data_IF_891602427130
#
_entry.id   IF_891602427130
#
_cell.length_a   1.000
_cell.length_b   1.000
_cell.length_c   1.000
_cell.angle_alpha   90.00
_cell.angle_beta   90.00
_cell.angle_gamma   90.00
#
_symmetry.space_group_name_H-M   'P 1'
#
loop_
_entity.id
_entity.type
_entity.pdbx_description
1 polymer ?
#
# COMPACT_ATOMS: atom_id res chain seq x y z
N UNK A 1 22.64 -10.31 9.08
CA UNK A 1 21.89 -11.01 9.24
C UNK A 1 22.25 -12.47 9.86
N UNK A 2 21.67 -12.81 11.13
CA UNK A 2 22.44 -13.72 11.91
C UNK A 2 21.41 -14.60 11.58
N UNK A 3 21.49 -16.26 10.61
CA UNK A 3 20.24 -16.74 10.99
C UNK A 3 20.47 -17.71 9.30
N UNK A 4 19.66 -18.91 9.28
CA UNK A 4 19.76 -19.64 7.77
C UNK A 4 19.17 -19.08 6.86
N UNK A 5 18.19 -18.16 6.78
CA UNK A 5 17.23 -17.18 6.06
C UNK A 5 17.87 -16.16 6.16
N UNK A 6 18.10 -15.66 5.09
CA UNK A 6 18.26 -13.98 4.35
C UNK A 6 17.25 -13.24 4.36
N UNK A 7 16.75 -12.08 5.06
CA UNK A 7 15.52 -11.29 4.43
C UNK A 7 15.55 -11.01 3.10
N UNK A 8 14.02 -10.77 2.60
CA UNK A 8 14.12 -10.30 1.60
C UNK A 8 13.16 -9.12 1.30
N UNK A 9 12.72 -7.88 0.83
CA UNK A 9 12.21 -6.84 0.90
C UNK A 9 11.67 -6.89 -0.88
N UNK A 10 10.55 -6.65 -0.78
CA UNK A 10 9.80 -5.97 -2.14
C UNK A 10 9.35 -4.39 -1.73
N UNK A 11 9.94 -3.71 -2.50
CA UNK A 11 9.53 -1.87 -2.95
C UNK A 11 8.43 -1.65 -3.85
N UNK A 12 7.73 -1.31 -3.34
CA UNK A 12 6.06 -0.70 -4.21
C UNK A 12 5.93 0.57 -4.81
N UNK A 13 6.03 0.95 -5.88
CA UNK A 13 6.15 2.53 -6.26
C UNK A 13 5.18 2.72 -7.33
N UNK A 14 4.47 3.75 -7.08
CA UNK A 14 3.40 3.56 -7.77
C UNK A 14 3.73 4.64 -9.27
N UNK A 15 3.35 4.16 -10.75
CA UNK A 15 4.10 4.96 -11.88
C UNK A 15 4.09 6.40 -12.42
N UNK A 16 3.07 7.17 -11.51
CA UNK A 16 3.23 8.22 -11.40
C UNK A 16 4.19 9.53 -10.67
N UNK A 17 4.89 8.32 -9.89
CA UNK A 17 6.07 9.15 -8.84
C UNK A 17 7.24 9.75 -10.02
N UNK A 18 7.68 11.05 -9.51
CA UNK A 18 8.82 11.49 -10.12
C UNK A 18 10.44 10.39 -10.39
N UNK A 19 10.05 10.25 -9.84
CA UNK A 19 11.55 9.08 -9.33
C UNK A 19 11.49 7.86 -10.06
N UNK A 20 10.18 7.50 -11.04
CA UNK A 20 10.01 6.37 -11.41
C UNK A 20 11.15 5.68 -12.07
N UNK A 21 11.90 6.18 -13.02
CA UNK A 21 12.77 6.05 -13.83
C UNK A 21 13.95 5.60 -13.42
N UNK A 22 14.17 5.96 -12.91
CA UNK A 22 15.54 5.68 -11.49
C UNK A 22 14.61 4.29 -11.12
N UNK A 23 13.64 4.13 -10.47
CA UNK A 23 13.13 3.16 -9.71
C UNK A 23 13.30 2.05 -10.33
N UNK A 24 12.97 1.90 -11.61
CA UNK A 24 12.74 0.96 -12.91
C UNK A 24 14.35 -0.13 -12.93
N UNK A 25 15.42 1.00 -12.75
CA UNK A 25 16.76 0.87 -13.17
C UNK A 25 17.19 0.42 -11.79
N UNK A 26 17.01 -0.31 -10.59
CA UNK A 26 17.79 -0.36 -9.69
C UNK A 26 17.98 -1.81 -10.34
N UNK A 27 17.66 -2.51 -10.74
CA UNK A 27 18.11 -4.17 -10.92
C UNK A 27 18.84 -3.70 -11.99
N UNK A 28 19.39 -2.90 -12.87
CA UNK A 28 19.94 -3.18 -14.29
C UNK A 28 21.67 -3.53 -14.40
N UNK A 29 22.00 -4.70 -14.56
CA UNK A 29 23.51 -5.14 -14.44
C UNK A 29 23.88 -3.92 -15.17
N UNK A 30 23.99 -3.00 -15.86
CA UNK A 30 24.86 -1.65 -16.32
C UNK A 30 24.25 -0.51 -16.03
N UNK A 31 25.94 0.35 -16.02
CA UNK A 31 25.59 1.38 -15.42
C UNK A 31 26.10 1.74 -14.10
N UNK A 32 26.12 2.71 -13.36
CA UNK A 32 26.70 3.33 -12.26
C UNK A 32 26.15 2.46 -10.48
N UNK A 33 26.93 1.66 -10.02
CA UNK A 33 26.82 0.40 -9.31
C UNK A 33 26.24 1.04 -7.79
N UNK A 34 26.57 2.43 -7.81
CA UNK A 34 26.19 3.26 -6.23
C UNK A 34 24.14 3.27 -6.68
N UNK A 35 23.83 3.25 -7.65
CA UNK A 35 22.79 3.25 -8.20
C UNK A 35 21.30 2.18 -8.11
N UNK A 36 22.32 1.29 -8.15
CA UNK A 36 21.77 -0.52 -7.81
C UNK A 36 21.17 -0.65 -7.03
N UNK A 37 20.59 -1.70 -6.60
CA UNK A 37 19.80 -1.96 -5.28
C UNK A 37 19.17 -3.73 -5.95
N UNK A 38 20.25 -5.02 -6.29
CA UNK A 38 20.35 -5.92 -6.44
C UNK A 38 19.51 -6.91 -5.28
N UNK A 39 19.56 -6.71 -4.34
CA UNK A 39 19.14 -7.12 -3.03
C UNK A 39 17.88 -6.66 -3.02
N UNK A 40 16.94 -5.90 -3.57
CA UNK A 40 15.59 -5.49 -3.29
C UNK A 40 15.13 -5.99 -4.75
N UNK A 41 13.43 -6.28 -4.31
CA UNK A 41 12.49 -6.40 -5.53
C UNK A 41 12.29 -5.79 -5.86
N UNK A 42 11.76 -4.69 -7.13
CA UNK A 42 11.13 -3.59 -6.85
C UNK A 42 10.17 -3.78 -7.56
N UNK A 43 8.59 -3.84 -7.27
CA UNK A 43 7.24 -3.72 -7.50
C UNK A 43 6.11 -2.10 -8.39
N UNK A 44 5.83 -3.02 -9.57
CA UNK A 44 4.98 -1.51 -9.50
C UNK A 44 3.46 -1.49 -9.16
N UNK A 45 3.03 -0.42 -8.88
CA UNK A 45 1.92 -0.73 -7.98
C UNK A 45 0.47 0.13 -9.21
N UNK A 46 0.64 -0.51 -10.32
CA UNK A 46 0.06 0.44 -11.65
C UNK A 46 -1.83 0.34 -11.26
N UNK A 47 -2.28 2.02 -11.78
CA UNK A 47 -3.58 1.95 -11.73
C UNK A 47 -3.87 1.70 -13.27
N UNK A 48 -5.25 1.74 -13.34
CA UNK A 48 -6.06 1.70 -14.69
C UNK A 48 -5.87 2.99 -15.58
N UNK A 49 -5.66 3.86 -15.43
CA UNK A 49 -5.43 4.80 -15.49
C UNK A 49 -4.36 5.40 -16.48
N UNK A 50 -3.18 4.73 -16.01
CA UNK A 50 -1.78 4.54 -16.77
C UNK A 50 -2.28 3.45 -17.60
N UNK A 51 -2.74 2.88 -17.39
CA UNK A 51 -3.36 1.26 -18.71
C UNK A 51 -3.52 1.99 -19.53
N UNK A 52 -4.86 2.69 -19.46
CA UNK A 52 -5.81 3.42 -20.81
C UNK A 52 -4.57 4.45 -21.33
N UNK A 53 -3.97 5.45 -20.39
CA UNK A 53 -3.05 6.38 -21.26
C UNK A 53 -2.22 5.49 -22.01
N UNK A 54 -1.54 4.22 -21.88
CA UNK A 54 -0.89 3.50 -22.59
C UNK A 54 -1.49 3.41 -23.77
N UNK A 55 -2.85 2.70 -23.54
CA UNK A 55 -3.56 2.24 -25.03
C UNK A 55 -3.97 3.40 -25.41
N UNK A 56 -4.01 4.37 -25.09
CA UNK A 56 -4.56 5.57 -25.71
C UNK A 56 -3.29 6.08 -26.55
N UNK A 57 -1.92 6.14 -26.15
CA UNK A 57 -1.06 6.71 -26.39
C UNK A 57 -0.89 8.47 -26.16
N UNK A 58 -1.35 8.34 -24.82
CA UNK A 58 -1.78 9.39 -24.38
C UNK A 58 -0.13 9.78 -23.03
N UNK A 59 -0.24 11.29 -22.82
CA UNK A 59 0.59 11.68 -21.85
C UNK A 59 0.20 11.04 -20.59
N UNK A 60 1.69 11.02 -19.58
CA UNK A 60 1.79 10.81 -18.25
C UNK A 60 2.22 11.50 -17.59
N UNK A 61 1.99 12.69 -16.33
CA UNK A 61 2.64 13.13 -15.54
C UNK A 61 3.26 12.26 -14.07
N UNK A 62 4.45 12.99 -14.21
CA UNK A 62 5.09 12.02 -13.13
C UNK A 62 4.84 13.58 -11.73
N UNK A 63 4.87 13.64 -10.71
CA UNK A 63 4.56 14.42 -9.82
C UNK A 63 5.66 14.00 -8.38
N UNK A 64 5.91 15.44 -7.82
CA UNK A 64 6.84 14.77 -6.61
C UNK A 64 5.76 14.31 -5.22
N UNK A 65 5.84 12.98 -4.84
CA UNK A 65 4.77 12.85 -3.55
C UNK A 65 4.31 13.40 -3.07
N UNK A 66 5.21 14.48 -2.46
CA UNK A 66 5.26 15.44 -1.24
C UNK A 66 4.11 16.10 -1.58
N UNK A 67 3.87 16.48 -2.86
CA UNK A 67 2.84 17.72 -3.03
C UNK A 67 1.40 17.27 -3.32
N UNK A 68 1.53 15.68 -3.60
CA UNK A 68 0.06 15.11 -4.07
C UNK A 68 0.16 13.93 -2.88
N UNK A 69 0.26 14.12 -2.31
CA UNK A 69 0.23 12.72 -0.85
C UNK A 69 -0.69 12.12 -0.68
N UNK A 70 -2.22 12.67 -0.99
CA UNK A 70 -3.21 11.95 -1.27
C UNK A 70 -3.59 10.71 -2.44
N UNK A 71 -2.84 10.99 -3.15
CA UNK A 71 -2.84 9.86 -4.71
C UNK A 71 -2.55 8.48 -4.65
N UNK A 72 -1.59 8.32 -3.33
CA UNK A 72 -1.49 7.22 -3.04
C UNK A 72 -2.39 6.50 -2.30
N UNK A 73 -3.66 7.75 -1.82
CA UNK A 73 -4.18 7.27 -0.48
C UNK A 73 -5.57 6.93 -1.29
N UNK A 74 -5.91 6.63 -2.66
CA UNK A 74 -7.02 6.84 -3.47
C UNK A 74 -6.86 6.01 -4.54
N UNK A 75 -7.90 5.28 -5.43
CA UNK A 75 -8.01 4.52 -6.14
C UNK A 75 -8.71 4.25 -7.46
N UNK A 76 -9.54 3.75 -8.54
CA UNK A 76 -10.15 4.00 -9.41
C UNK A 76 -10.69 5.29 -9.89
N UNK A 77 -11.84 5.84 -9.64
CA UNK A 77 -12.50 7.03 -10.33
C UNK A 77 -11.94 7.94 -9.48
N UNK A 78 -12.00 7.97 -8.32
CA UNK A 78 -11.12 9.01 -7.09
C UNK A 78 -9.94 9.18 -7.48
N UNK A 79 -9.21 8.50 -7.70
CA UNK A 79 -7.56 8.90 -8.30
C UNK A 79 -7.78 9.13 -9.64
N UNK A 80 -8.09 8.88 -10.61
CA UNK A 80 -8.27 9.60 -11.77
C UNK A 80 -8.97 10.68 -11.85
N UNK A 81 -9.74 11.30 -11.16
CA UNK A 81 -10.50 12.71 -10.80
C UNK A 81 -9.11 13.62 -10.75
N UNK A 82 -8.37 13.21 -9.04
CA UNK A 82 -7.44 14.23 -8.77
C UNK A 82 -6.40 13.66 -9.19
N UNK A 83 -5.57 13.17 -10.19
CA UNK A 83 -4.53 12.91 -11.19
C UNK A 83 -4.91 13.85 -12.03
N UNK A 84 -6.02 14.21 -12.34
CA UNK A 84 -6.26 15.31 -14.13
C UNK A 84 -6.38 16.25 -13.04
N UNK A 85 -6.62 16.59 -11.81
CA UNK A 85 -6.48 18.30 -11.10
C UNK A 85 -5.12 18.09 -11.03
N UNK A 86 -4.87 17.23 -10.57
CA UNK A 86 -3.50 17.95 -10.41
C UNK A 86 -2.17 18.07 -11.70
N UNK A 87 -2.91 17.55 -12.80
CA UNK A 87 -2.15 17.57 -14.28
C UNK A 87 -2.96 19.25 -14.61
N UNK A 88 -3.74 19.52 -14.07
CA UNK A 88 -3.99 20.90 -14.56
C UNK A 88 -3.39 22.16 -13.60
N UNK A 89 -3.64 21.54 -12.58
CA UNK A 89 -2.92 22.79 -11.47
C UNK A 89 -1.18 23.17 -11.35
N UNK A 90 -0.88 24.30 -12.12
CA UNK A 90 0.26 24.96 -12.25
C UNK A 90 1.11 25.33 -11.45
N UNK A 91 0.66 25.29 -9.98
CA UNK A 91 1.21 25.38 -9.12
C UNK A 91 2.53 23.80 -8.49
N UNK A 92 1.80 22.80 -9.23
CA UNK A 92 2.60 21.70 -8.35
C UNK A 92 3.82 21.04 -9.35
N UNK A 93 4.81 20.46 -9.05
CA UNK A 93 6.23 20.73 -9.85
C UNK A 93 5.50 19.05 -10.35
N UNK A 94 5.89 18.79 -11.39
CA UNK A 94 5.50 17.96 -12.69
C UNK A 94 6.53 17.56 -13.89
N UNK A 95 6.52 16.71 -14.02
CA UNK A 95 7.24 16.12 -15.27
C UNK A 95 5.90 15.56 -16.26
N UNK A 96 6.39 15.33 -17.91
CA UNK A 96 5.37 14.90 -18.66
C UNK A 96 6.10 14.48 -19.69
N UNK A 97 5.64 13.39 -19.62
CA UNK A 97 6.30 12.32 -20.71
C UNK A 97 5.30 10.94 -21.79
N UNK A 98 5.43 10.27 -22.33
CA UNK A 98 4.67 9.37 -23.29
C UNK A 98 4.83 8.28 -21.97
N UNK A 99 2.96 7.63 -21.79
CA UNK A 99 2.88 6.73 -21.30
C UNK A 99 3.48 5.28 -21.86
N UNK A 100 3.31 5.10 -22.92
CA UNK A 100 4.04 3.99 -24.04
C UNK A 100 5.43 4.09 -23.89
N UNK A 101 6.37 5.55 -23.58
CA UNK A 101 7.85 5.33 -23.65
C UNK A 101 8.34 4.91 -21.78
N UNK A 102 7.36 5.22 -21.09
CA UNK A 102 7.57 4.46 -19.93
C UNK A 102 6.95 3.52 -19.41
N UNK A 103 6.28 2.75 -20.26
CA UNK A 103 5.57 1.19 -20.34
C UNK A 103 6.72 0.13 -21.07
N UNK A 104 6.92 1.06 -22.38
CA UNK A 104 8.36 0.12 -22.64
C UNK A 104 9.51 -0.16 -22.11
N UNK A 105 10.06 0.59 -21.24
CA UNK A 105 10.88 1.08 -20.52
C UNK A 105 10.39 0.03 -19.03
N UNK A 106 9.73 -0.22 -18.81
CA UNK A 106 8.98 -0.97 -17.60
C UNK A 106 9.12 -2.46 -18.50
N UNK A 107 8.66 -2.74 -19.57
CA UNK A 107 8.61 -3.95 -20.24
C UNK A 107 10.05 -4.77 -20.04
N UNK A 108 11.06 -3.71 -20.98
CA UNK A 108 12.24 -3.89 -21.04
C UNK A 108 13.18 -4.47 -20.33
N UNK A 109 12.84 -3.27 -18.58
CA UNK A 109 13.60 -4.11 -17.30
C UNK A 109 12.80 -5.52 -17.08
N UNK A 110 11.81 -5.56 -17.38
CA UNK A 110 10.93 -6.44 -16.74
C UNK A 110 11.75 -8.05 -17.51
N UNK A 111 12.20 -7.23 -18.62
CA UNK A 111 12.58 -8.84 -19.73
C UNK A 111 14.13 -9.08 -19.58
N UNK A 112 14.74 -8.14 -18.81
CA UNK A 112 15.75 -8.46 -18.71
C UNK A 112 16.34 -8.66 -17.61
N UNK A 113 15.56 -8.56 -16.89
CA UNK A 113 15.99 -8.67 -15.12
C UNK A 113 14.88 -9.72 -14.02
N UNK A 114 13.68 -9.54 -15.11
CA UNK A 114 12.23 -10.24 -14.11
C UNK A 114 12.24 -9.35 -13.63
N UNK A 115 11.90 -8.07 -13.70
CA UNK A 115 11.43 -6.85 -12.28
C UNK A 115 11.58 -5.36 -13.40
N UNK A 116 10.74 -4.60 -12.73
CA UNK A 116 9.98 -4.85 -11.90
C UNK A 116 8.62 -5.94 -11.61
N UNK A 117 7.95 -5.96 -10.57
CA UNK A 117 7.09 -7.05 -10.53
C UNK A 117 5.62 -6.00 -11.35
N UNK A 118 4.45 -6.26 -11.61
CA UNK A 118 3.57 -5.83 -12.18
C UNK A 118 2.27 -6.33 -11.49
N UNK A 119 1.38 -5.38 -10.58
CA UNK A 119 0.80 -5.43 -9.56
C UNK A 119 -0.72 -4.38 -10.25
N UNK A 120 -1.37 -4.56 -10.34
CA UNK A 120 -2.54 -3.72 -10.61
C UNK A 120 -3.46 -3.01 -9.26
N UNK A 121 -3.30 -1.92 -8.72
CA UNK A 121 -3.84 -1.31 -8.03
C UNK A 121 -5.57 -1.46 -7.87
N UNK A 122 -6.07 -1.27 -8.91
CA UNK A 122 -7.34 -0.85 -8.83
C UNK A 122 -8.34 -2.12 -9.01
N UNK A 123 -7.90 -3.07 -9.48
CA UNK A 123 -8.16 -4.42 -9.87
C UNK A 123 -8.38 -5.15 -8.68
N UNK A 124 -7.08 -4.88 -7.99
CA UNK A 124 -6.59 -5.32 -6.66
C UNK A 124 -8.02 -5.15 -4.84
N UNK A 125 -8.19 -3.42 -5.45
CA UNK A 125 -9.10 -2.67 -4.22
C UNK A 125 -10.35 -2.88 -4.73
N UNK A 126 -10.36 -3.26 -6.01
CA UNK A 126 -12.35 -3.78 -6.62
C UNK A 126 -12.64 -4.91 -5.63
N UNK A 127 -11.67 -5.97 -5.81
CA UNK A 127 -11.42 -7.52 -5.52
C UNK A 127 -11.35 -7.12 -4.07
N UNK A 128 -10.81 -6.16 -3.04
CA UNK A 128 -10.92 -6.48 -1.65
C UNK A 128 -12.31 -6.80 -0.56
N UNK A 129 -11.89 -7.69 -0.39
CA UNK A 129 -13.07 -8.51 0.63
C UNK A 129 -13.58 -7.62 2.11
N UNK A 130 -12.66 -6.47 2.44
CA UNK A 130 -12.46 -5.71 3.21
C UNK A 130 -12.29 -4.26 3.69
N UNK A 131 -12.82 -4.30 2.03
CA UNK A 131 -12.82 -2.85 1.51
C UNK A 131 -13.41 -1.64 2.39
N UNK A 132 -14.30 -2.23 3.41
CA UNK A 132 -15.13 -1.60 4.62
C UNK A 132 -14.16 -1.33 5.41
N UNK A 133 -13.04 -1.74 5.96
CA UNK A 133 -12.36 -1.27 6.63
C UNK A 133 -10.83 -0.37 6.54
N UNK A 134 -10.09 -0.74 4.87
CA UNK A 134 -9.65 -0.33 4.13
C UNK A 134 -9.15 -0.78 2.82
N UNK A 135 -8.02 0.42 2.62
CA UNK A 135 -7.93 -0.07 0.95
C UNK A 135 -6.18 -1.13 1.23
N UNK A 136 -6.16 -2.14 -0.36
CA UNK A 136 -4.64 -2.53 -0.20
C UNK A 136 -3.96 -1.65 -0.75
N UNK A 137 -2.72 -1.27 -0.39
CA UNK A 137 -1.87 0.02 -0.64
C UNK A 137 -0.43 -0.87 -1.36
N UNK A 138 -0.41 -2.14 -1.25
CA UNK A 138 0.95 -3.13 -1.85
C UNK A 138 0.41 -4.69 -1.11
N UNK A 139 1.63 -5.56 -2.01
CA UNK A 139 1.25 -6.86 -2.14
C UNK A 139 2.68 -7.57 -1.21
N UNK A 140 3.16 -8.60 -0.73
CA UNK A 140 3.79 -8.89 -0.12
C UNK A 140 5.03 -9.47 -1.47
N UNK A 141 6.51 -9.87 -0.94
CA UNK A 141 7.45 -10.44 -1.72
C UNK A 141 6.75 -11.13 -2.81
N UNK A 142 6.07 -11.87 -2.76
CA UNK A 142 5.81 -13.05 -3.99
C UNK A 142 4.67 -12.76 -4.83
N UNK A 143 3.82 -11.20 -4.16
CA UNK A 143 2.50 -10.95 -4.95
C UNK A 143 1.28 -11.53 -4.55
N UNK A 144 1.33 -12.75 -4.07
CA UNK A 144 0.36 -14.06 -3.61
C UNK A 144 -1.05 -13.15 -2.52
N UNK A 145 -0.27 -12.04 -1.74
CA UNK A 145 -1.10 -11.71 -0.58
C UNK A 145 -1.22 -10.02 -1.37
N UNK A 146 -2.32 -9.51 -0.80
CA UNK A 146 -3.41 -8.16 -1.20
C UNK A 146 -4.24 -8.25 0.12
N UNK A 147 -3.72 -7.70 0.81
CA UNK A 147 -4.86 -7.06 2.59
C UNK A 147 -4.38 -5.87 2.63
N UNK A 148 -5.00 -5.11 3.06
CA UNK A 148 -5.36 -4.04 3.60
C UNK A 148 -4.65 -3.42 4.25
N UNK A 149 -4.31 -2.44 4.72
CA UNK A 149 -2.98 -2.17 5.64
C UNK A 149 -3.38 -0.58 5.91
N UNK A 150 -3.38 -0.45 6.99
CA UNK A 150 -3.59 1.13 7.58
C UNK A 150 -2.26 1.85 7.87
N UNK A 151 -1.89 2.72 7.69
CA UNK A 151 -0.96 3.38 8.00
C UNK A 151 -0.72 4.01 9.42
N UNK A 152 0.53 4.40 10.14
CA UNK A 152 0.40 4.69 11.79
C UNK A 152 -0.12 6.39 11.44
N UNK A 153 -1.49 6.41 12.13
CA UNK A 153 -1.68 8.47 12.88
C UNK A 153 -1.47 8.36 13.87
N UNK A 154 -1.66 9.69 13.91
CA UNK A 154 -1.43 10.44 15.01
C UNK A 154 -3.19 11.13 15.78
N UNK A 155 -3.01 11.14 16.92
CA UNK A 155 -4.20 11.58 17.95
C UNK A 155 -3.21 12.83 18.59
N UNK A 156 -4.08 13.96 18.47
CA UNK A 156 -3.36 15.13 19.07
C UNK A 156 -5.04 15.39 20.12
N UNK A 157 -4.70 15.88 21.72
CA UNK A 157 -5.13 16.24 22.97
C UNK A 157 -4.96 17.60 22.73
N UNK A 158 -5.70 18.04 22.52
CA UNK A 158 -6.15 19.74 22.68
C UNK A 158 -6.68 20.31 24.26
N UNK A 159 -6.07 20.66 24.71
CA UNK A 159 -6.94 21.66 26.44
C UNK A 159 -7.08 23.18 25.34
N UNK A 160 -8.62 23.20 26.41
CA UNK A 160 -8.50 25.01 25.22
C UNK A 160 -8.55 25.96 27.26
N UNK A 161 -8.57 26.90 26.87
CA UNK A 161 -8.60 27.95 28.14
C UNK A 161 -9.60 27.89 29.30
N UNK A 162 -10.43 27.14 28.89
CA UNK A 162 -11.13 27.37 29.92
C UNK A 162 -11.35 25.81 30.27
N UNK A 163 -10.29 24.68 30.41
CA UNK A 163 -10.40 23.60 30.44
C UNK A 163 -11.17 22.14 29.90
N UNK A 164 -11.47 22.48 28.99
CA UNK A 164 -11.60 21.85 27.75
C UNK A 164 -10.89 20.74 27.23
N UNK A 165 -11.14 19.52 27.34
CA UNK A 165 -10.07 18.62 26.77
C UNK A 165 -10.98 17.79 25.21
N UNK A 166 -10.78 18.05 24.25
CA UNK A 166 -10.42 17.61 22.96
C UNK A 166 -9.90 16.54 22.13
N UNK A 167 -9.89 15.69 21.73
CA UNK A 167 -9.30 14.54 20.74
C UNK A 167 -9.52 15.16 19.08
N UNK A 168 -8.74 15.30 18.40
CA UNK A 168 -8.38 15.35 16.90
C UNK A 168 -7.46 14.00 16.26
N UNK A 169 -7.83 14.14 15.32
CA UNK A 169 -6.76 13.36 14.50
C UNK A 169 -5.50 14.55 13.87
N UNK A 170 -4.41 14.03 13.46
CA UNK A 170 -3.28 15.26 13.38
C UNK A 170 -3.71 15.86 11.86
N UNK A 171 -4.01 15.04 10.87
CA UNK A 171 -4.25 15.35 9.61
C UNK A 171 -5.45 15.71 9.51
N UNK A 172 -6.26 16.20 10.51
CA UNK A 172 -7.51 17.21 10.79
C UNK A 172 -7.28 18.14 11.39
N UNK A 173 -5.78 18.53 11.54
CA UNK A 173 -4.89 20.01 12.48
C UNK A 173 -4.20 20.32 11.39
N UNK A 174 -4.19 21.87 11.09
CA UNK A 174 -3.46 22.87 10.59
C UNK A 174 -3.00 23.63 11.77
N UNK A 175 -1.81 24.06 10.97
CA UNK A 175 -1.16 25.49 11.88
C UNK A 175 -1.32 26.59 10.92
N UNK A 176 -2.09 27.65 11.33
CA UNK A 176 -2.33 28.88 10.56
C UNK A 176 -1.92 30.56 11.80
N UNK A 177 -1.28 31.02 11.11
CA UNK A 177 -0.66 32.12 11.93
C UNK A 177 0.02 31.90 13.06
N UNK A 178 0.34 30.90 13.40
CA UNK A 178 0.90 30.62 15.37
C UNK A 178 -0.26 30.04 15.87
N UNK A 179 -1.26 29.48 15.15
CA UNK A 179 -2.37 29.08 16.27
C UNK A 179 -2.65 27.35 15.53
N UNK A 180 -3.69 26.28 16.02
CA UNK A 180 -3.87 25.02 16.08
C UNK A 180 -5.39 25.85 15.12
N UNK A 181 -5.59 25.13 13.79
CA UNK A 181 -7.25 25.03 13.19
C UNK A 181 -7.66 24.18 13.39
N UNK A 182 -8.62 23.04 12.63
CA UNK A 182 -9.51 22.11 12.50
C UNK A 182 -9.54 22.00 10.92
N UNK A 183 -9.01 21.19 10.25
CA UNK A 183 -8.93 21.02 8.78
C UNK A 183 -10.54 20.96 8.46
N UNK A 184 -11.42 21.72 7.74
CA UNK A 184 -12.67 21.53 7.34
C UNK A 184 -12.78 20.23 6.28
N UNK A 185 -14.06 19.51 6.57
CA UNK A 185 -13.93 18.39 5.23
C UNK A 185 -14.37 19.53 3.96
N UNK A 186 -13.21 18.66 3.13
CA UNK A 186 -13.54 19.00 1.51
C UNK A 186 -14.25 20.75 0.86
N UNK A 187 -14.35 21.15 1.92
CA UNK A 187 -14.75 22.48 1.29
C UNK A 187 -14.60 23.90 2.32
N UNK A 188 -13.44 24.52 1.79
CA UNK A 188 -13.05 25.96 2.14
C UNK A 188 -13.72 26.41 3.01
N UNK A 189 -13.88 25.70 4.67
CA UNK A 189 -14.19 27.05 5.81
C UNK A 189 -13.01 26.44 6.81
N UNK A 190 -12.25 27.04 7.05
CA UNK A 190 -11.57 26.88 8.66
C UNK A 190 -12.31 27.18 9.44
N UNK A 191 -13.02 26.29 10.12
CA UNK A 191 -13.58 26.05 11.29
C UNK A 191 -12.16 26.71 11.96
N UNK A 192 -11.67 27.77 12.10
CA UNK A 192 -11.02 28.13 12.99
C UNK A 192 -11.44 27.67 15.19
N UNK A 193 -10.62 27.06 15.24
CA UNK A 193 -9.93 27.11 17.37
C UNK A 193 -10.36 28.60 17.34
N UNK A 194 -11.37 29.61 16.75
CA UNK A 194 -11.13 30.52 16.57
C UNK A 194 -10.80 30.90 17.85
N UNK A 195 -9.20 31.82 18.00
CA UNK A 195 -9.22 33.03 18.69
C UNK A 195 -9.05 32.50 20.16
N UNK A 196 -8.99 31.04 20.99
CA UNK A 196 -8.93 30.67 22.07
C UNK A 196 -7.11 30.25 22.17
N UNK A 197 -6.92 30.10 22.65
CA UNK A 197 -5.38 29.44 23.06
C UNK A 197 -5.69 28.02 23.16
N UNK A 198 -5.15 27.50 22.63
CA UNK A 198 -4.90 25.80 22.92
C UNK A 198 -3.39 25.37 23.28
N UNK A 199 -3.05 24.31 24.19
CA UNK A 199 -2.07 23.76 24.20
C UNK A 199 -2.38 22.41 23.66
N UNK A 200 -0.80 21.57 23.08
CA UNK A 200 -0.91 20.29 22.56
C UNK A 200 -0.77 19.88 24.63
N UNK A 201 -1.86 18.96 24.90
CA UNK A 201 -1.54 18.37 26.50
C UNK A 201 -0.54 16.66 25.99
N UNK A 202 -1.06 15.96 24.61
CA UNK A 202 -0.36 14.66 24.63
C UNK A 202 -0.77 15.03 22.70
N UNK A 203 0.02 13.89 21.97
CA UNK A 203 0.54 13.34 21.05
C UNK A 203 0.51 12.05 21.17
N UNK A 204 -0.37 11.46 20.75
CA UNK A 204 -0.31 9.61 20.80
C UNK A 204 -0.31 9.03 19.86
N UNK A 205 0.47 8.25 19.13
CA UNK A 205 0.79 7.35 18.10
C UNK A 205 0.15 6.37 18.06
N UNK A 206 -0.71 6.02 17.05
CA UNK A 206 -1.91 4.80 16.80
C UNK A 206 -0.92 4.04 15.98
N UNK A 207 -0.01 3.09 16.20
CA UNK A 207 0.04 2.06 15.53
C UNK A 207 -0.86 1.35 13.93
N UNK A 208 -0.66 1.80 12.63
CA UNK A 208 -1.11 1.58 11.93
C UNK A 208 -1.15 -0.78 11.56
N UNK A 209 -1.16 -1.09 11.03
CA UNK A 209 -1.37 -2.30 10.95
C UNK A 209 0.11 -3.07 10.19
N UNK A 210 0.07 -4.03 10.32
CA UNK A 210 1.17 -4.49 10.16
C UNK A 210 0.92 -6.03 9.49
N UNK A 211 -0.11 -6.75 7.98
CA UNK A 211 -0.53 -7.94 7.54
C UNK A 211 0.76 -9.02 7.67
N UNK A 212 0.47 -9.92 8.13
CA UNK A 212 1.49 -11.51 8.17
C UNK A 212 0.70 -12.34 7.24
N UNK A 213 1.63 -12.96 6.42
CA UNK A 213 1.48 -14.01 5.50
C UNK A 213 1.37 -15.32 6.52
N UNK A 214 -0.05 -16.30 6.61
CA UNK A 214 -0.23 -17.40 7.19
C UNK A 214 -0.90 -18.24 5.86
N UNK A 215 0.05 -18.87 5.02
CA UNK A 215 -0.46 -19.96 3.97
C UNK A 215 -0.12 -21.36 4.28
N UNK A 216 -1.37 -22.66 3.28
CA UNK A 216 -0.19 -23.45 3.07
C UNK A 216 -1.25 -24.08 2.03
N UNK A 217 -0.98 -25.13 1.49
CA UNK A 217 -1.21 -25.40 0.27
C UNK A 217 -1.84 -26.90 0.40
N UNK A 218 -2.92 -27.42 -0.32
CA UNK A 218 -3.23 -28.90 -0.49
C UNK A 218 -2.67 -29.59 -1.70
N UNK A 219 -2.16 -30.62 -1.81
CA UNK A 219 -1.56 -31.31 -2.58
C UNK A 219 -2.56 -32.34 -3.42
N UNK A 220 -3.08 -31.97 -4.91
CA UNK A 220 -4.29 -32.16 -5.50
C UNK A 220 -3.90 -33.62 -6.11
N UNK A 221 -2.34 -33.88 -6.00
CA UNK A 221 -1.84 -35.17 -6.63
C UNK A 221 -2.37 -36.41 -5.53
N UNK A 222 -2.87 -36.01 -4.26
CA UNK A 222 -3.22 -36.80 -3.20
C UNK A 222 -4.53 -36.78 -3.26
N UNK A 223 -5.28 -36.07 -3.73
CA UNK A 223 -6.62 -35.67 -3.61
C UNK A 223 -7.51 -36.69 -4.31
N UNK A 224 -7.90 -38.11 -4.28
CA UNK A 224 -8.23 -38.71 -5.62
C UNK A 224 -10.02 -38.77 -5.24
N UNK A 225 -10.50 -38.19 -4.43
CA UNK A 225 -11.98 -38.18 -4.40
C UNK A 225 -12.56 -36.55 -3.46
N UNK A 226 -14.06 -36.35 -4.19
CA UNK A 226 -14.61 -35.34 -3.24
C UNK A 226 -14.40 -35.27 -1.97
N UNK A 227 -14.60 -36.75 -1.26
CA UNK A 227 -14.40 -36.86 -0.21
C UNK A 227 -13.23 -36.52 0.71
N UNK A 228 -12.02 -36.98 -0.21
CA UNK A 228 -10.92 -36.25 0.20
C UNK A 228 -10.84 -34.80 0.48
N UNK A 229 -11.46 -34.10 -0.34
CA UNK A 229 -11.42 -32.50 -0.16
C UNK A 229 -12.62 -32.05 0.58
N UNK A 230 -13.26 -32.75 0.86
CA UNK A 230 -14.50 -32.13 2.38
C UNK A 230 -13.68 -32.49 3.61
N UNK A 231 -12.59 -33.73 3.61
CA UNK A 231 -12.21 -34.06 4.80
C UNK A 231 -10.82 -33.38 4.57
N UNK A 232 -10.03 -32.77 4.11
CA UNK A 232 -8.74 -32.44 4.23
C UNK A 232 -9.04 -30.40 4.40
N UNK A 233 -9.50 -30.15 3.93
CA UNK A 233 -10.28 -28.83 3.51
C UNK A 233 -10.60 -27.75 5.05
N UNK A 234 -11.71 -28.24 5.76
CA UNK A 234 -11.91 -28.08 7.42
C UNK A 234 -10.37 -28.03 7.95
N UNK A 235 -9.73 -28.89 8.04
CA UNK A 235 -8.11 -29.27 8.75
C UNK A 235 -7.50 -28.29 8.53
N UNK A 236 -7.00 -28.31 7.21
CA UNK A 236 -6.38 -27.24 6.91
C UNK A 236 -6.58 -25.83 7.34
N UNK A 237 -8.20 -25.18 7.07
CA UNK A 237 -8.51 -24.22 7.70
C UNK A 237 -8.41 -24.19 9.13
N UNK A 238 -9.17 -24.89 9.87
CA UNK A 238 -8.39 -24.99 11.42
C UNK A 238 -7.08 -25.08 11.85
N UNK A 239 -6.30 -25.89 10.95
CA UNK A 239 -4.96 -25.14 11.15
C UNK A 239 -4.37 -23.89 10.97
N UNK A 240 -4.73 -23.73 10.17
CA UNK A 240 -4.34 -22.05 9.45
C UNK A 240 -4.81 -21.01 10.49
N UNK A 241 -6.02 -21.14 10.94
CA UNK A 241 -6.84 -19.97 11.89
C UNK A 241 -6.17 -20.55 13.77
N UNK A 242 -5.57 -21.60 13.85
CA UNK A 242 -5.36 -22.20 15.12
C UNK A 242 -3.65 -21.29 15.01
N UNK A 243 -2.84 -21.65 14.26
CA UNK A 243 -1.36 -20.80 13.88
C UNK A 243 -2.16 -19.48 14.24
N UNK A 244 -2.70 -18.82 14.12
CA UNK A 244 -2.96 -17.12 14.42
C UNK A 244 -2.81 -16.58 15.84
N UNK A 245 -3.80 -17.61 16.79
CA UNK A 245 -3.51 -17.68 18.33
C UNK A 245 -2.27 -18.35 18.69
N UNK A 246 -1.76 -19.32 18.44
CA UNK A 246 -0.68 -20.17 18.53
C UNK A 246 0.62 -19.61 18.65
N UNK A 247 0.96 -19.16 17.49
CA UNK A 247 2.06 -18.34 16.97
C UNK A 247 2.97 -17.20 17.95
N UNK A 248 4.05 -17.30 17.70
CA UNK A 248 4.73 -15.82 18.95
C UNK A 248 4.78 -14.45 17.52
N UNK A 249 4.44 -13.76 17.90
CA UNK A 249 4.72 -12.49 17.23
C UNK A 249 5.52 -11.55 17.87
N UNK A 250 6.68 -11.45 17.48
CA UNK A 250 8.50 -10.63 18.11
C UNK A 250 7.22 -8.99 18.11
N UNK A 251 6.66 -8.14 17.31
CA UNK A 251 5.99 -7.25 17.33
C UNK A 251 4.42 -6.97 17.68
N UNK A 252 4.41 -6.37 18.51
CA UNK A 252 2.53 -6.18 19.34
C UNK A 252 1.25 -5.84 18.00
N UNK A 253 2.10 -4.88 16.76
CA UNK A 253 1.36 -4.42 16.39
C UNK A 253 0.93 -5.85 15.17
N UNK A 254 2.29 -6.59 14.63
CA UNK A 254 1.69 -7.48 13.84
C UNK A 254 0.91 -8.72 14.71
N UNK A 255 0.99 -8.88 15.84
CA UNK A 255 -0.12 -9.77 16.66
C UNK A 255 -1.47 -9.04 16.50
N UNK A 256 -1.71 -7.35 16.72
CA UNK A 256 -3.24 -7.05 16.51
C UNK A 256 -3.58 -6.71 15.63
N UNK A 257 -2.43 -6.69 14.61
CA UNK A 257 -3.55 -6.54 12.85
C UNK A 257 -3.77 -8.26 12.96
N UNK A 258 -3.48 -9.16 12.76
CA UNK A 258 -3.65 -10.59 12.40
C UNK A 258 -4.38 -11.20 13.46
N UNK A 259 -4.82 -10.90 14.36
CA UNK A 259 -5.72 -11.26 15.55
C UNK A 259 -7.41 -10.37 15.15
N UNK A 260 -6.96 -9.32 14.33
CA UNK A 260 -8.03 -8.13 14.28
C UNK A 260 -8.68 -9.27 12.85
N UNK A 261 -7.92 -9.40 11.44
CA UNK A 261 -7.82 -9.56 10.52
C UNK A 261 -8.23 -11.07 10.35
N UNK A 262 -7.26 -12.40 10.72
CA UNK A 262 -7.47 -13.75 10.78
C UNK A 262 -7.33 -13.59 9.67
N UNK A 263 -6.51 -13.12 8.60
CA UNK A 263 -5.92 -13.78 7.82
C UNK A 263 -5.40 -14.78 7.09
N UNK A 264 -6.02 -16.15 6.15
CA UNK A 264 -5.34 -17.01 6.15
C UNK A 264 -5.41 -17.25 4.28
N UNK A 265 -4.42 -17.87 4.04
CA UNK A 265 -4.59 -18.21 2.65
C UNK A 265 -4.01 -20.14 2.16
N UNK A 266 -5.18 -20.86 1.69
CA UNK A 266 -5.25 -22.15 1.53
C UNK A 266 -4.92 -22.03 0.09
N UNK A 267 -4.39 -22.59 -0.56
CA UNK A 267 -3.64 -22.87 -2.07
C UNK A 267 -3.57 -23.95 -2.52
N UNK A 268 -3.53 -24.10 -3.65
CA UNK A 268 -3.32 -26.07 -4.47
C UNK A 268 -1.71 -25.84 -5.01
N UNK A 269 -1.56 -27.36 -4.87
CA UNK A 269 -0.20 -27.52 -5.87
C UNK A 269 -0.17 -28.75 -6.23
N UNK A 270 0.08 -29.56 -7.39
CA UNK A 270 -0.08 -30.83 -7.89
C UNK A 270 -0.94 -30.96 -8.81
N UNK A 271 -1.26 -29.52 -9.48
CA UNK A 271 -2.14 -29.49 -10.57
C UNK A 271 -2.80 -30.33 -11.75
N UNK A 272 -1.09 -30.27 -12.11
CA UNK A 272 -0.74 -30.89 -12.95
C UNK A 272 -0.60 -32.52 -13.58
N UNK A 273 -0.31 -33.14 -12.15
CA UNK A 273 -0.01 -34.26 -11.93
C UNK A 273 -1.47 -35.08 -11.39
N UNK A 274 -2.59 -34.15 -11.43
CA UNK A 274 -4.10 -34.96 -11.07
C UNK A 274 -4.81 -35.02 -11.77
#
# INVERSE_FOLDING_TARGET
>A
QLGTRKGAIAVYMEPWHMDIMDFIDLKKNSGEERRRAHDLFPALWITDLFMERVLEDSYWTLFDPYEVKDLSECYGDEFKAKYIAYEEDATITKNTMKAKDLWKKVLTSYFESGSPFLCFKDTANRANPNAHVGHIRSSNLCTEIFQNTNPNHYKIKLEFMDGTISTYEEEDLIVVDGGIAKKANKVSALDSVNGKRVFIVEKEKIDGDTAVCNLASVNLSRINTKEDIERVVPIAIRMLDNVIDLNFYPLRKVKATNLKSRSIGLGVMGEAEM
#
